data_IF_000101193697
#
_entry.id   IF_000101193697
#
_cell.length_a   1.000
_cell.length_b   1.000
_cell.length_c   1.000
_cell.angle_alpha   90.00
_cell.angle_beta   90.00
_cell.angle_gamma   90.00
#
_symmetry.space_group_name_H-M   'P 1'
#
loop_
_entity.id
_entity.type
_entity.pdbx_description
1 polymer ?
#
# COMPACT_ATOMS: atom_id res chain seq x y z
N UNK A 1 20.18 20.37 28.41
CA UNK A 1 19.42 21.15 26.95
C UNK A 1 20.77 20.60 26.03
N UNK A 2 20.19 19.90 24.91
CA UNK A 2 20.35 19.35 23.42
C UNK A 2 19.01 18.92 22.94
N UNK A 3 18.25 19.93 22.32
CA UNK A 3 17.09 19.37 21.64
C UNK A 3 17.75 18.53 19.85
N UNK A 4 17.37 17.38 20.34
CA UNK A 4 17.72 16.99 18.94
C UNK A 4 16.53 16.59 17.98
N UNK A 5 16.04 17.86 17.27
CA UNK A 5 14.97 17.73 16.43
C UNK A 5 15.07 16.50 15.34
N UNK A 6 13.67 16.14 15.27
CA UNK A 6 13.72 15.15 14.36
C UNK A 6 12.38 15.37 13.32
N UNK A 7 13.08 15.95 11.66
CA UNK A 7 12.33 16.36 11.06
C UNK A 7 12.07 14.93 9.91
N UNK A 8 10.29 14.65 10.15
CA UNK A 8 9.89 13.65 9.15
C UNK A 8 9.59 14.86 7.71
N UNK A 9 9.91 14.74 6.61
CA UNK A 9 9.50 15.31 5.40
C UNK A 9 8.56 14.23 4.86
N UNK A 10 7.35 14.69 5.18
CA UNK A 10 5.94 14.54 4.52
C UNK A 10 6.20 14.94 3.05
N UNK A 11 6.19 14.86 2.32
CA UNK A 11 6.12 15.34 0.71
C UNK A 11 4.62 14.69 0.20
N UNK A 12 3.49 15.89 0.68
CA UNK A 12 1.63 16.05 -0.40
C UNK A 12 2.40 16.66 -1.20
N UNK A 13 1.81 16.33 -2.76
CA UNK A 13 1.36 17.24 -2.91
C UNK A 13 0.40 16.74 -4.45
N UNK A 14 -1.21 17.02 -4.14
CA UNK A 14 -1.86 17.45 -4.99
C UNK A 14 -2.38 18.61 -5.52
N UNK A 15 -1.80 19.08 -6.85
CA UNK A 15 -2.52 20.03 -7.76
C UNK A 15 -2.40 19.14 -9.35
N UNK A 16 -3.64 19.15 -10.02
CA UNK A 16 -4.96 20.36 -10.21
C UNK A 16 -4.70 21.33 -11.21
N UNK A 17 -4.86 21.05 -12.64
CA UNK A 17 -4.27 21.30 -13.73
C UNK A 17 -4.69 21.30 -14.86
N UNK A 18 -6.12 22.08 -14.94
CA UNK A 18 -6.94 22.01 -16.05
C UNK A 18 -6.13 22.99 -16.83
N UNK A 19 -6.06 23.17 -18.44
CA UNK A 19 -6.77 24.42 -19.13
C UNK A 19 -5.55 24.00 -20.59
N UNK A 20 -6.73 23.85 -21.46
CA UNK A 20 -7.14 24.30 -22.99
C UNK A 20 -5.58 24.56 -24.03
N UNK A 21 -5.91 23.67 -25.21
CA UNK A 21 -6.39 24.16 -26.24
C UNK A 21 -5.35 24.73 -27.31
N UNK A 22 -5.70 23.61 -28.39
CA UNK A 22 -4.53 24.37 -29.77
C UNK A 22 -5.64 23.71 -30.98
N UNK A 23 -6.02 24.66 -31.28
CA UNK A 23 -7.45 24.34 -32.55
C UNK A 23 -6.59 23.63 -33.68
N UNK A 24 -6.76 23.08 -34.49
CA UNK A 24 -6.85 22.82 -35.88
C UNK A 24 -8.11 21.91 -36.28
N UNK A 25 -9.04 22.61 -37.43
CA UNK A 25 -9.44 22.33 -39.10
C UNK A 25 -9.90 21.01 -38.27
N UNK A 26 -11.72 21.53 -38.65
CA UNK A 26 -12.75 20.79 -39.24
C UNK A 26 -12.54 19.94 -40.28
N UNK A 27 -12.76 18.86 -40.40
CA UNK A 27 -12.62 18.22 -42.05
C UNK A 27 -13.41 17.12 -41.83
N UNK A 28 -14.88 17.01 -42.53
CA UNK A 28 -15.77 15.91 -41.95
C UNK A 28 -15.31 14.94 -43.72
N UNK A 29 -14.63 13.73 -43.24
CA UNK A 29 -14.35 12.69 -44.46
C UNK A 29 -15.53 11.76 -43.94
N UNK A 30 -16.36 11.42 -45.21
CA UNK A 30 -17.02 10.13 -45.31
C UNK A 30 -16.72 8.82 -45.36
N UNK A 31 -17.06 8.31 -44.19
CA UNK A 31 -16.57 6.72 -44.22
C UNK A 31 -17.09 5.77 -45.25
N UNK A 32 -16.54 5.28 -46.11
CA UNK A 32 -16.76 4.47 -47.44
C UNK A 32 -15.87 3.11 -46.44
N UNK A 33 -17.00 2.02 -46.08
CA UNK A 33 -16.82 0.46 -45.98
C UNK A 33 -16.06 -0.20 -47.21
N UNK A 34 -14.71 0.08 -46.92
CA UNK A 34 -14.07 -0.98 -48.12
C UNK A 34 -14.38 -2.30 -48.05
N UNK A 35 -15.24 -3.23 -48.31
CA UNK A 35 -14.92 -4.30 -48.54
C UNK A 35 -13.62 -4.76 -49.56
N UNK A 36 -12.80 -5.98 -49.04
CA UNK A 36 -11.66 -6.36 -49.75
C UNK A 36 -11.76 -6.48 -50.97
N UNK A 37 -10.79 -5.63 -52.11
CA UNK A 37 -10.72 -5.89 -53.56
C UNK A 37 -11.29 -4.44 -54.18
N UNK A 38 -9.68 -3.99 -54.30
CA UNK A 38 -9.73 -2.67 -55.09
C UNK A 38 -9.88 -2.86 -56.66
N UNK A 39 -10.93 -2.68 -57.37
CA UNK A 39 -10.67 -2.23 -58.57
C UNK A 39 -12.09 -1.68 -59.01
N UNK A 40 -12.23 -0.06 -59.07
CA UNK A 40 -12.77 0.20 -60.56
C UNK A 40 -14.17 0.67 -59.90
N UNK A 41 -14.70 1.39 -59.09
CA UNK A 41 -15.75 2.50 -58.56
C UNK A 41 -15.89 3.27 -59.55
N UNK A 42 -16.58 2.86 -60.87
CA UNK A 42 -17.09 4.15 -61.62
C UNK A 42 -19.03 4.14 -61.34
N UNK A 43 -19.03 5.52 -61.25
CA UNK A 43 -20.32 6.15 -61.13
C UNK A 43 -20.21 7.01 -62.21
N UNK A 44 -21.67 6.79 -63.04
CA UNK A 44 -21.81 7.82 -64.04
C UNK A 44 -23.60 7.40 -64.52
N UNK A 45 -24.55 8.22 -63.87
CA UNK A 45 -24.91 9.38 -64.27
C UNK A 45 -25.41 9.60 -65.32
N UNK A 46 -26.31 9.50 -65.79
CA UNK A 46 -27.27 9.74 -66.74
C UNK A 46 -26.84 11.21 -67.45
N UNK A 47 -25.98 11.47 -68.79
CA UNK A 47 -26.77 12.67 -69.07
C UNK A 47 -27.27 12.48 -70.66
N UNK A 48 -28.25 12.51 -70.55
CA UNK A 48 -29.15 13.24 -71.85
C UNK A 48 -28.67 14.28 -72.96
N UNK A 49 -28.09 13.32 -73.75
CA UNK A 49 -28.35 14.44 -75.32
C UNK A 49 -28.78 14.16 -76.65
N UNK A 50 -30.10 14.77 -76.49
CA UNK A 50 -30.89 15.00 -77.40
C UNK A 50 -29.65 15.41 -79.31
N UNK A 51 -29.92 14.91 -79.72
CA UNK A 51 -29.33 14.66 -81.12
C UNK A 51 -30.31 14.78 -82.32
N UNK A 52 -31.16 15.76 -82.64
CA UNK A 52 -32.60 16.20 -83.94
C UNK A 52 -31.83 16.42 -84.46
N UNK A 53 -32.33 15.43 -85.94
CA UNK A 53 -31.55 15.86 -87.06
C UNK A 53 -30.66 14.88 -88.09
N UNK A 54 -31.01 14.07 -89.13
CA UNK A 54 -32.09 14.98 -90.02
C UNK A 54 -33.17 13.81 -90.68
N UNK A 55 -33.90 14.46 -91.56
CA UNK A 55 -35.38 14.39 -92.61
C UNK A 55 -34.31 13.70 -93.81
N UNK A 56 -34.91 12.59 -93.67
CA UNK A 56 -34.56 12.57 -95.62
C UNK A 56 -35.97 11.64 -95.95
N UNK A 57 -36.82 12.87 -96.72
CA UNK A 57 -38.04 12.95 -96.99
C UNK A 57 -38.31 12.23 -98.36
N UNK A 58 -38.57 10.86 -98.78
CA UNK A 58 -39.73 10.75 -99.84
C UNK A 58 -40.32 9.30 -99.93
N UNK A 59 -41.74 9.98 -99.41
CA UNK A 59 -42.48 10.25 -100.98
C UNK A 59 -42.59 9.13 -101.45
N UNK A 60 -43.33 8.21 -101.13
CA UNK A 60 -44.42 7.63 -101.38
C UNK A 60 -44.47 7.03 -102.64
N UNK A 61 -44.74 6.39 -103.43
CA UNK A 61 -45.76 5.68 -104.32
C UNK A 61 -45.56 4.02 -105.08
N UNK A 62 -46.11 3.04 -104.96
CA UNK A 62 -46.49 2.33 -105.38
C UNK A 62 -45.82 1.26 -105.31
N UNK A 63 -46.28 0.03 -104.64
CA UNK A 63 -46.46 -1.60 -104.58
C UNK A 63 -46.17 -1.81 -106.07
N UNK A 64 -45.12 -2.91 -106.08
CA UNK A 64 -45.04 -3.91 -106.96
C UNK A 64 -43.39 -4.69 -107.17
N UNK A 65 -42.91 -5.54 -106.34
CA UNK A 65 -41.71 -5.89 -105.91
C UNK A 65 -41.35 -6.90 -104.53
N UNK A 66 -42.36 -7.62 -104.45
CA UNK A 66 -42.13 -8.17 -102.81
C UNK A 66 -41.28 -9.14 -103.08
N UNK A 67 -40.42 -9.25 -102.12
CA UNK A 67 -39.83 -10.43 -101.68
C UNK A 67 -37.76 -10.72 -101.50
N UNK A 68 -37.28 -9.90 -102.02
CA UNK A 68 -35.73 -9.79 -102.00
C UNK A 68 -35.49 -8.73 -100.63
N UNK A 69 -36.68 -7.27 -100.40
CA UNK A 69 -36.64 -6.22 -99.45
C UNK A 69 -36.64 -7.13 -98.04
N UNK A 70 -37.52 -8.02 -98.13
CA UNK A 70 -38.44 -8.75 -97.08
C UNK A 70 -37.19 -9.69 -96.28
N UNK A 71 -36.11 -10.54 -97.34
CA UNK A 71 -35.65 -10.97 -96.98
C UNK A 71 -33.94 -10.25 -96.99
N UNK A 72 -33.87 -9.23 -97.07
CA UNK A 72 -32.95 -8.50 -96.79
C UNK A 72 -32.91 -8.18 -95.44
N UNK A 73 -34.14 -7.82 -94.82
CA UNK A 73 -34.73 -7.26 -93.10
C UNK A 73 -34.33 -8.63 -92.41
N UNK A 74 -35.19 -9.91 -93.39
CA UNK A 74 -34.32 -10.51 -92.01
C UNK A 74 -33.51 -11.20 -91.99
N UNK A 75 -32.44 -11.50 -93.24
CA UNK A 75 -31.03 -11.20 -93.19
C UNK A 75 -30.38 -10.25 -92.46
N UNK A 76 -30.91 -9.40 -91.81
CA UNK A 76 -30.15 -7.71 -91.03
C UNK A 76 -30.51 -8.42 -89.78
N UNK A 77 -32.21 -8.57 -89.33
CA UNK A 77 -31.86 -9.32 -88.03
C UNK A 77 -31.13 -10.31 -87.68
N UNK A 78 -30.95 -11.68 -88.68
CA UNK A 78 -30.09 -13.14 -88.12
C UNK A 78 -29.08 -12.38 -88.29
N UNK A 79 -28.15 -11.34 -88.29
CA UNK A 79 -26.88 -11.00 -88.67
C UNK A 79 -26.73 -10.64 -87.37
N UNK A 80 -28.03 -9.45 -86.33
CA UNK A 80 -28.02 -8.79 -84.98
C UNK A 80 -27.90 -9.68 -84.10
N UNK A 81 -29.15 -11.13 -84.20
CA UNK A 81 -29.26 -12.04 -83.85
C UNK A 81 -27.67 -12.93 -83.44
N UNK A 82 -27.14 -13.51 -84.60
CA UNK A 82 -25.63 -14.37 -84.84
C UNK A 82 -24.86 -13.00 -83.72
N UNK A 83 -24.31 -11.76 -84.17
CA UNK A 83 -23.73 -10.58 -83.50
C UNK A 83 -24.47 -11.17 -82.07
N UNK A 84 -25.45 -10.71 -81.14
CA UNK A 84 -25.57 -10.85 -79.51
C UNK A 84 -25.32 -12.33 -79.27
N UNK A 85 -25.94 -13.72 -79.97
CA UNK A 85 -25.34 -14.73 -79.81
C UNK A 85 -23.49 -14.98 -79.23
N UNK A 86 -22.94 -14.35 -80.57
CA UNK A 86 -21.12 -14.09 -79.69
C UNK A 86 -20.60 -13.66 -78.38
N UNK A 87 -21.90 -12.44 -78.48
CA UNK A 87 -21.70 -11.29 -77.33
C UNK A 87 -21.64 -12.28 -76.30
N UNK A 88 -23.08 -13.33 -75.91
CA UNK A 88 -23.64 -13.89 -74.73
C UNK A 88 -22.19 -14.59 -74.43
N UNK A 89 -22.08 -15.68 -75.37
CA UNK A 89 -21.35 -16.72 -75.61
C UNK A 89 -20.00 -16.19 -75.16
N UNK A 90 -19.45 -14.80 -75.36
CA UNK A 90 -18.09 -14.18 -74.53
C UNK A 90 -18.09 -14.13 -73.17
N UNK A 91 -19.19 -13.40 -72.78
CA UNK A 91 -19.64 -12.82 -71.32
C UNK A 91 -19.59 -14.21 -70.99
N UNK A 92 -20.55 -15.56 -71.13
CA UNK A 92 -20.45 -16.65 -70.95
C UNK A 92 -19.26 -17.49 -70.49
N UNK A 93 -18.11 -17.36 -70.98
CA UNK A 93 -17.11 -17.65 -70.94
C UNK A 93 -16.13 -16.63 -69.93
N UNK A 94 -16.61 -15.88 -69.74
CA UNK A 94 -15.62 -14.96 -68.68
C UNK A 94 -16.72 -15.09 -67.81
N UNK A 95 -17.72 -15.10 -67.51
CA UNK A 95 -17.71 -15.80 -66.14
C UNK A 95 -17.74 -17.19 -65.43
N UNK A 96 -17.64 -17.75 -66.47
CA UNK A 96 -17.05 -19.16 -66.06
C UNK A 96 -15.75 -19.09 -65.50
N UNK A 97 -14.66 -18.20 -65.86
CA UNK A 97 -13.26 -18.33 -65.80
C UNK A 97 -13.19 -17.60 -64.22
N UNK A 98 -14.03 -16.41 -64.12
CA UNK A 98 -14.27 -15.84 -62.86
C UNK A 98 -14.65 -16.92 -61.77
N UNK A 99 -15.83 -17.48 -61.82
CA UNK A 99 -16.06 -18.73 -61.48
C UNK A 99 -15.38 -19.66 -61.02
N UNK A 100 -14.79 -19.81 -61.90
CA UNK A 100 -13.35 -21.10 -61.56
C UNK A 100 -12.33 -20.67 -60.46
N UNK A 101 -11.55 -19.52 -61.24
CA UNK A 101 -11.05 -18.56 -59.64
C UNK A 101 -11.51 -18.18 -58.81
N UNK A 102 -12.70 -17.84 -58.57
CA UNK A 102 -12.73 -17.85 -57.18
C UNK A 102 -13.02 -18.94 -56.48
N UNK A 103 -13.88 -20.14 -56.89
CA UNK A 103 -13.47 -21.32 -56.36
C UNK A 103 -12.37 -22.03 -56.39
N UNK A 104 -10.74 -21.33 -56.91
CA UNK A 104 -9.98 -21.72 -56.36
C UNK A 104 -9.55 -21.38 -55.67
N UNK A 105 -9.64 -19.55 -55.05
CA UNK A 105 -9.36 -18.86 -54.11
C UNK A 105 -10.37 -19.34 -52.64
N UNK A 106 -11.05 -19.90 -52.88
CA UNK A 106 -12.16 -20.57 -51.70
C UNK A 106 -11.43 -21.93 -51.55
N UNK A 107 -10.71 -22.61 -52.32
CA UNK A 107 -10.72 -24.03 -52.04
C UNK A 107 -8.86 -23.85 -51.47
N UNK A 108 -7.73 -22.53 -51.33
CA UNK A 108 -7.19 -21.93 -50.82
C UNK A 108 -7.67 -21.80 -49.51
N UNK A 109 -8.27 -22.33 -48.28
CA UNK A 109 -8.46 -22.50 -47.15
C UNK A 109 -7.98 -21.17 -46.44
N UNK A 110 -8.34 -20.19 -46.23
CA UNK A 110 -8.09 -18.68 -46.05
C UNK A 110 -7.32 -19.11 -44.38
N UNK A 111 -6.35 -19.44 -44.50
CA UNK A 111 -5.48 -19.76 -43.00
C UNK A 111 -5.33 -18.25 -42.72
N UNK A 112 -6.26 -18.50 -41.28
CA UNK A 112 -5.93 -16.77 -40.71
C UNK A 112 -5.09 -17.02 -40.39
N UNK A 113 -4.18 -15.91 -40.44
CA UNK A 113 -2.49 -15.40 -39.96
C UNK A 113 -2.04 -15.39 -38.62
N UNK A 114 -2.15 -16.80 -38.02
CA UNK A 114 -1.92 -16.63 -36.33
C UNK A 114 -0.35 -16.48 -35.83
N UNK A 115 0.52 -16.12 -37.16
CA UNK A 115 1.91 -16.10 -36.94
C UNK A 115 2.54 -14.93 -36.20
N UNK A 116 1.25 -13.84 -35.73
CA UNK A 116 1.79 -12.52 -34.72
C UNK A 116 1.11 -13.07 -33.34
N UNK A 117 0.08 -13.96 -32.96
CA UNK A 117 -0.24 -14.69 -31.75
C UNK A 117 1.10 -15.77 -31.00
N UNK A 118 1.95 -16.27 -32.35
CA UNK A 118 2.57 -17.19 -32.12
C UNK A 118 3.87 -16.59 -31.80
N UNK A 119 4.28 -15.58 -32.45
CA UNK A 119 5.47 -14.16 -31.85
C UNK A 119 5.54 -13.94 -30.63
N UNK A 120 4.07 -13.72 -30.10
CA UNK A 120 3.92 -12.92 -28.58
C UNK A 120 4.09 -14.02 -27.76
N UNK A 121 3.38 -15.40 -28.27
CA UNK A 121 3.59 -16.32 -27.29
C UNK A 121 5.21 -16.95 -26.85
N UNK A 122 6.01 -16.72 -28.05
CA UNK A 122 7.23 -16.96 -28.01
C UNK A 122 7.94 -16.05 -27.24
N UNK A 123 7.69 -14.83 -26.92
CA UNK A 123 8.34 -13.76 -26.42
C UNK A 123 8.05 -13.33 -25.14
N UNK A 124 6.76 -13.82 -24.59
CA UNK A 124 6.32 -14.40 -23.38
C UNK A 124 7.31 -15.31 -22.76
N UNK A 125 7.01 -16.26 -23.54
CA UNK A 125 8.07 -17.61 -23.12
C UNK A 125 9.25 -17.77 -22.87
N UNK A 126 10.06 -16.54 -23.27
CA UNK A 126 11.34 -15.85 -23.37
C UNK A 126 11.76 -15.25 -22.09
N UNK A 127 10.39 -14.53 -21.49
CA UNK A 127 10.39 -13.57 -20.65
C UNK A 127 10.23 -14.37 -19.25
N UNK A 128 9.59 -15.13 -19.13
CA UNK A 128 9.34 -16.34 -18.24
C UNK A 128 10.63 -16.65 -17.40
N UNK A 129 11.30 -17.11 -17.95
CA UNK A 129 12.86 -17.53 -17.37
C UNK A 129 13.75 -16.44 -16.99
N UNK A 130 13.74 -15.49 -18.01
CA UNK A 130 14.46 -14.25 -17.38
C UNK A 130 14.16 -13.92 -16.28
N UNK A 131 12.80 -13.10 -16.51
CA UNK A 131 12.12 -12.78 -14.76
C UNK A 131 12.53 -14.03 -13.81
N UNK A 132 12.33 -15.18 -14.22
CA UNK A 132 12.71 -16.13 -13.04
C UNK A 132 14.26 -15.88 -12.28
N UNK A 133 15.04 -15.64 -13.33
CA UNK A 133 16.75 -15.87 -12.98
C UNK A 133 16.83 -14.23 -12.42
N UNK A 134 16.52 -13.79 -12.96
CA UNK A 134 16.47 -12.02 -12.51
C UNK A 134 15.85 -12.41 -10.52
N UNK A 135 14.72 -12.77 -10.14
CA UNK A 135 13.78 -13.05 -9.40
C UNK A 135 15.28 -13.99 -8.38
N UNK A 136 15.28 -14.85 -8.49
CA UNK A 136 16.83 -15.75 -7.96
C UNK A 136 17.81 -14.99 -8.07
N UNK A 137 18.07 -14.32 -8.93
CA UNK A 137 19.41 -13.77 -8.75
C UNK A 137 19.35 -12.41 -7.12
N UNK A 138 18.48 -11.57 -8.01
CA UNK A 138 18.01 -11.06 -6.41
C UNK A 138 17.58 -10.99 -4.91
N UNK A 139 17.14 -12.11 -5.20
CA UNK A 139 16.61 -13.22 -3.70
C UNK A 139 18.51 -13.73 -3.06
N UNK A 140 19.47 -13.57 -4.12
CA UNK A 140 20.39 -14.49 -3.80
C UNK A 140 21.47 -13.09 -3.35
N UNK A 141 21.32 -11.79 -4.23
CA UNK A 141 22.12 -10.63 -3.50
C UNK A 141 21.56 -10.88 -2.14
N UNK A 142 20.17 -9.88 -1.97
CA UNK A 142 19.73 -9.71 -0.92
C UNK A 142 19.74 -10.89 0.51
N UNK A 143 19.94 -12.13 0.10
CA UNK A 143 20.45 -13.31 1.01
C UNK A 143 22.06 -12.43 1.70
N UNK A 144 22.56 -12.51 0.29
CA UNK A 144 24.09 -12.12 1.05
C UNK A 144 24.35 -11.41 1.73
N UNK A 145 23.46 -9.85 1.12
CA UNK A 145 23.90 -8.51 2.19
C UNK A 145 23.09 -8.70 3.20
N UNK A 146 22.14 -9.30 3.89
CA UNK A 146 21.43 -9.79 4.88
C UNK A 146 22.78 -10.67 5.83
N UNK A 147 23.28 -11.43 5.33
CA UNK A 147 24.09 -12.81 5.96
C UNK A 147 25.29 -11.40 6.31
N UNK A 148 26.19 -10.10 5.27
CA UNK A 148 27.07 -9.74 5.74
C UNK A 148 26.47 -8.52 7.02
N UNK A 149 25.46 -8.20 6.81
CA UNK A 149 24.79 -6.80 7.65
C UNK A 149 24.71 -7.61 9.15
N UNK A 150 24.47 -8.99 9.09
CA UNK A 150 24.04 -9.78 10.38
C UNK A 150 25.62 -10.08 10.99
N UNK A 151 26.64 -10.45 10.37
CA UNK A 151 28.12 -10.59 10.57
C UNK A 151 28.73 -9.32 11.43
N UNK A 152 28.45 -7.79 10.17
CA UNK A 152 28.72 -6.62 11.25
C UNK A 152 28.14 -6.66 12.47
N UNK A 153 26.68 -6.91 12.64
CA UNK A 153 26.22 -6.98 13.52
C UNK A 153 26.54 -7.79 14.74
N UNK A 154 26.69 -8.95 14.75
CA UNK A 154 27.53 -10.04 15.92
C UNK A 154 28.85 -9.00 16.18
N UNK A 155 29.53 -8.75 15.31
CA UNK A 155 30.96 -8.18 15.63
C UNK A 155 31.14 -6.93 16.82
N UNK A 156 29.66 -6.21 16.27
CA UNK A 156 29.26 -4.68 17.10
C UNK A 156 29.21 -5.01 18.43
N UNK A 157 28.17 -6.27 18.55
CA UNK A 157 27.60 -6.60 19.66
C UNK A 157 28.85 -7.41 20.69
N UNK A 158 29.34 -8.16 19.99
CA UNK A 158 30.80 -8.89 20.43
C UNK A 158 31.69 -8.13 21.40
N UNK A 159 32.15 -6.53 20.52
CA UNK A 159 32.84 -5.90 21.05
C UNK A 159 32.28 -5.38 22.28
N UNK A 160 31.05 -4.71 21.99
CA UNK A 160 30.29 -3.78 23.39
C UNK A 160 30.75 -4.96 24.54
N UNK A 161 29.50 -6.39 24.43
CA UNK A 161 30.00 -7.08 25.65
C UNK A 161 31.29 -7.42 26.02
N UNK A 162 32.56 -7.28 25.47
CA UNK A 162 33.56 -7.92 25.89
C UNK A 162 34.19 -6.36 26.67
N UNK A 163 34.19 -4.88 25.94
CA UNK A 163 34.41 -3.81 26.89
C UNK A 163 33.29 -3.64 28.06
N UNK A 164 32.13 -4.55 27.90
CA UNK A 164 31.30 -4.12 29.50
C UNK A 164 31.84 -5.43 30.42
N UNK A 165 32.67 -6.63 29.90
CA UNK A 165 33.11 -7.65 30.74
C UNK A 165 34.48 -6.77 31.04
N UNK A 166 35.01 -6.23 30.53
CA UNK A 166 36.56 -5.70 30.98
C UNK A 166 36.28 -4.29 32.13
N UNK A 167 34.90 -3.96 31.71
CA UNK A 167 34.87 -2.63 32.75
C UNK A 167 34.06 -3.58 34.62
N UNK A 168 33.39 -4.39 33.91
CA UNK A 168 33.10 -5.28 35.38
C UNK A 168 34.25 -6.34 36.12
N UNK A 169 35.00 -5.99 35.21
CA UNK A 169 36.32 -6.90 35.68
C UNK A 169 37.82 -5.92 36.16
N UNK A 170 37.52 -4.44 36.08
CA UNK A 170 37.95 -3.27 36.65
C UNK A 170 37.41 -2.85 37.79
N UNK A 171 35.78 -2.71 37.76
CA UNK A 171 35.27 -2.91 39.15
C UNK A 171 35.13 -3.80 40.23
N UNK A 172 35.50 -4.83 39.84
CA UNK A 172 35.80 -6.62 40.65
C UNK A 172 37.18 -6.20 41.27
N UNK A 173 38.06 -5.91 40.93
CA UNK A 173 39.57 -5.71 41.03
C UNK A 173 39.77 -4.34 41.89
N UNK A 174 38.34 -3.12 41.76
CA UNK A 174 39.02 -2.31 42.48
C UNK A 174 38.23 -2.39 43.99
N UNK A 175 36.76 -3.26 43.54
CA UNK A 175 36.46 -3.39 44.54
C UNK A 175 36.65 -4.48 45.59
N UNK A 176 37.92 -5.26 45.34
CA UNK A 176 39.01 -6.37 46.03
C UNK A 176 40.35 -5.54 46.96
N UNK A 177 40.47 -4.28 46.12
CA UNK A 177 41.46 -3.59 46.52
C UNK A 177 40.76 -2.48 48.39
N UNK A 178 39.81 -2.73 47.69
CA UNK A 178 39.32 -1.74 48.62
C UNK A 178 39.12 -2.57 50.02
N UNK A 179 38.34 -3.80 50.07
CA UNK A 179 37.97 -4.58 50.48
C UNK A 179 40.22 -5.08 51.32
N UNK A 180 40.50 -5.44 50.27
CA UNK A 180 41.93 -5.55 51.40
C UNK A 180 42.61 -4.49 52.25
N UNK A 181 42.08 -3.25 51.74
CA UNK A 181 42.40 -1.71 52.57
C UNK A 181 41.35 -1.86 53.50
N UNK A 182 40.46 -2.41 53.46
CA UNK A 182 39.55 -2.39 54.86
C UNK A 182 40.07 -3.36 56.03
N UNK A 183 40.66 -4.83 55.44
CA UNK A 183 40.96 -5.97 55.85
C UNK A 183 42.06 -5.00 57.01
N UNK A 184 42.93 -4.21 56.09
CA UNK A 184 44.42 -3.73 56.72
C UNK A 184 43.44 -3.00 57.74
N UNK A 185 42.58 -2.37 57.57
CA UNK A 185 42.09 -1.13 58.82
C UNK A 185 41.35 -1.39 59.79
N UNK A 186 41.18 -3.07 59.67
CA UNK A 186 40.48 -3.42 61.01
C UNK A 186 41.87 -4.35 61.49
N UNK A 187 42.99 -4.70 60.86
CA UNK A 187 43.54 -5.04 61.61
C UNK A 187 44.57 -4.19 62.49
N UNK A 188 44.93 -3.25 61.82
CA UNK A 188 45.05 -2.12 62.56
C UNK A 188 44.33 -1.31 63.68
N UNK A 189 43.03 -1.21 63.75
CA UNK A 189 42.48 -1.34 64.83
C UNK A 189 42.74 -1.94 66.20
N UNK A 190 42.37 -3.66 65.46
CA UNK A 190 42.47 -4.72 66.36
C UNK A 190 44.08 -4.99 67.25
N UNK A 191 45.12 -4.33 66.66
CA UNK A 191 46.29 -4.07 67.20
C UNK A 191 46.33 -2.90 68.25
N UNK A 192 45.72 -1.48 67.52
CA UNK A 192 45.51 -0.81 68.78
C UNK A 192 44.46 -1.14 69.82
N UNK A 193 43.56 -2.04 69.63
CA UNK A 193 42.89 -2.79 70.79
C UNK A 193 43.48 -3.47 71.61
N UNK A 194 44.30 -3.96 71.26
CA UNK A 194 45.60 -5.19 71.83
C UNK A 194 46.52 -4.22 72.78
N UNK A 195 47.11 -3.31 71.80
CA UNK A 195 47.98 -2.51 72.77
C UNK A 195 47.26 -1.33 74.09
N UNK A 196 46.48 -1.31 74.04
CA UNK A 196 45.70 -0.60 74.71
C UNK A 196 45.41 -2.05 76.00
N UNK A 197 44.66 -2.81 75.94
CA UNK A 197 44.35 -3.48 76.47
C UNK A 197 45.74 -3.78 77.55
N UNK A 198 46.65 -4.36 76.68
CA UNK A 198 48.46 -4.41 77.41
C UNK A 198 48.72 -3.48 78.45
N UNK A 199 48.63 -2.34 78.08
CA UNK A 199 48.55 -1.21 78.93
C UNK A 199 47.98 -0.78 80.31
N UNK A 200 46.79 -1.09 79.76
CA UNK A 200 45.63 -1.94 81.25
C UNK A 200 46.09 -2.28 81.80
N UNK A 201 46.47 -3.49 81.50
CA UNK A 201 46.98 -4.65 82.42
C UNK A 201 48.02 -4.57 83.07
N UNK A 202 49.38 -3.66 82.85
CA UNK A 202 50.49 -2.92 83.25
C UNK A 202 49.96 -2.41 84.05
N UNK A 203 49.18 -1.20 84.25
CA UNK A 203 48.83 -0.15 84.73
C UNK A 203 48.16 -0.70 85.96
N UNK A 204 47.17 -1.61 86.02
CA UNK A 204 46.70 -2.90 86.88
C UNK A 204 47.91 -3.73 88.00
N UNK A 205 48.66 -4.13 87.23
CA UNK A 205 49.92 -4.43 87.80
C UNK A 205 50.69 -3.68 89.04
N UNK A 206 51.13 -2.20 88.15
CA UNK A 206 51.65 -1.56 88.80
C UNK A 206 50.86 -0.93 89.98
N UNK A 207 50.18 -0.67 89.93
CA UNK A 207 48.62 -0.11 90.95
C UNK A 207 48.90 -1.11 92.23
N UNK A 208 48.67 -2.79 91.41
CA UNK A 208 48.83 -3.71 92.56
C UNK A 208 49.84 -3.48 93.44
N UNK A 209 51.23 -3.69 92.93
CA UNK A 209 52.29 -3.67 93.35
C UNK A 209 53.01 -2.35 94.66
N UNK A 210 52.71 -0.88 93.76
CA UNK A 210 52.66 -0.06 94.77
C UNK A 210 51.59 -0.28 96.04
N UNK A 211 49.95 -0.41 95.52
CA UNK A 211 49.47 -0.85 96.97
C UNK A 211 49.87 -1.79 97.82
N UNK A 212 50.78 -2.78 97.04
CA UNK A 212 51.24 -4.04 98.14
C UNK A 212 52.99 -3.27 98.69
N UNK A 213 53.58 -2.38 98.36
CA UNK A 213 54.63 -2.00 98.83
C UNK A 213 54.26 -1.03 99.88
N UNK A 214 53.21 0.13 99.73
CA UNK A 214 52.45 0.77 100.38
C UNK A 214 51.81 0.49 101.81
N UNK A 215 50.88 -0.88 101.62
CA UNK A 215 50.93 -1.88 102.88
C UNK A 215 52.13 -2.44 103.64
N UNK A 216 53.18 -2.54 102.74
CA UNK A 216 54.16 -3.21 103.54
C UNK A 216 55.19 -2.08 104.26
N UNK A 217 55.25 -0.83 103.71
CA UNK A 217 55.30 0.24 104.61
C UNK A 217 54.85 0.86 105.72
N UNK A 218 53.64 0.70 105.84
CA UNK A 218 52.37 1.00 106.89
C UNK A 218 52.53 -0.53 107.85
N UNK A 219 53.32 -1.46 107.41
CA UNK A 219 53.16 -3.05 108.25
C UNK A 219 54.16 -2.77 108.82
N UNK A 220 55.51 -1.12 108.96
CA UNK A 220 56.17 -0.81 109.76
C UNK A 220 56.02 0.61 110.45
N UNK A 221 54.44 0.22 111.19
CA UNK A 221 54.38 1.30 111.85
C UNK A 221 54.10 0.84 112.92
N UNK A 222 55.14 1.11 114.50
CA UNK A 222 55.45 1.26 115.32
C UNK A 222 53.90 1.81 115.80
N UNK A 223 53.50 1.16 116.83
CA UNK A 223 52.19 2.05 117.66
C UNK A 223 53.00 2.45 118.95
N UNK A 224 53.37 3.44 118.56
CA UNK A 224 53.46 4.35 119.87
C UNK A 224 52.21 5.47 120.33
N UNK A 225 51.65 4.42 121.55
CA UNK A 225 50.73 5.60 122.59
C UNK A 225 52.02 6.85 123.01
N UNK A 226 52.46 7.60 122.56
CA UNK A 226 52.50 8.94 122.86
C UNK A 226 51.46 9.45 123.71
N UNK A 227 50.81 10.12 124.97
CA UNK A 227 49.84 10.85 125.18
C UNK A 227 50.55 12.33 124.96
N UNK A 228 50.14 12.85 124.36
CA UNK A 228 49.79 14.45 124.31
C UNK A 228 48.67 15.08 123.95
N UNK A 229 48.26 15.71 124.95
CA UNK A 229 46.86 16.47 125.62
C UNK A 229 47.20 17.33 124.83
N UNK A 230 46.65 17.42 123.14
CA UNK A 230 46.05 18.26 122.22
C UNK A 230 45.69 17.51 120.92
N UNK A 231 44.98 16.33 121.02
CA UNK A 231 44.76 16.17 120.31
C UNK A 231 43.66 16.30 119.12
N UNK A 232 44.02 16.90 117.80
CA UNK A 232 43.18 16.96 116.72
C UNK A 232 42.72 15.69 116.37
N UNK A 233 41.39 15.27 117.07
CA UNK A 233 40.59 13.79 116.60
C UNK A 233 41.07 13.75 114.82
N UNK A 234 42.26 12.98 114.48
CA UNK A 234 42.40 12.21 113.52
C UNK A 234 41.66 11.67 112.88
N UNK A 235 40.71 10.67 113.43
CA UNK A 235 39.82 10.00 113.57
C UNK A 235 38.95 10.66 112.90
N UNK A 236 38.33 12.00 113.12
CA UNK A 236 37.01 12.94 113.00
C UNK A 236 37.79 13.48 111.69
N UNK A 237 38.88 14.12 111.31
CA UNK A 237 40.02 14.94 110.14
C UNK A 237 39.66 13.28 109.18
N UNK A 238 40.09 12.22 109.30
CA UNK A 238 39.78 10.90 108.28
C UNK A 238 38.50 10.66 108.06
N UNK A 239 37.48 10.95 109.02
CA UNK A 239 36.26 10.95 108.88
C UNK A 239 35.43 11.66 107.84
N UNK A 240 36.11 13.51 108.17
CA UNK A 240 35.26 14.11 107.60
C UNK A 240 36.01 14.12 105.85
N UNK A 241 37.20 13.54 105.61
CA UNK A 241 37.46 13.43 104.48
C UNK A 241 37.07 12.31 103.26
N UNK A 242 36.88 11.52 104.36
CA UNK A 242 36.09 10.19 103.57
C UNK A 242 34.51 10.28 103.01
N UNK A 243 34.38 11.79 104.09
CA UNK A 243 32.44 12.23 103.61
C UNK A 243 32.88 13.15 102.49
N UNK A 244 33.75 13.49 102.27
CA UNK A 244 34.21 14.70 101.03
C UNK A 244 34.25 13.84 99.74
N UNK A 245 35.02 12.95 100.16
CA UNK A 245 35.49 12.17 98.64
C UNK A 245 33.90 11.02 98.72
N UNK A 246 32.82 10.28 99.41
CA UNK A 246 31.77 10.05 99.26
C UNK A 246 30.73 10.59 98.62
N UNK A 247 30.54 11.95 98.90
CA UNK A 247 29.72 13.36 98.26
C UNK A 247 30.47 13.42 97.17
N UNK A 248 31.66 13.74 96.78
CA UNK A 248 32.52 13.91 95.61
C UNK A 248 31.99 12.95 94.63
N UNK A 249 32.37 11.24 94.82
CA UNK A 249 31.78 10.28 93.91
C UNK A 249 30.40 10.17 93.83
N UNK A 250 29.43 10.28 94.95
CA UNK A 250 27.85 10.36 94.77
C UNK A 250 27.61 11.28 93.78
N UNK A 251 28.38 12.77 94.16
CA UNK A 251 28.08 14.18 92.80
C UNK A 251 28.05 13.59 90.89
N UNK A 252 29.89 12.45 91.54
CA UNK A 252 30.17 12.62 90.14
C UNK A 252 29.50 11.27 89.10
N UNK A 253 28.82 10.00 90.14
CA UNK A 253 28.01 9.03 89.60
C UNK A 253 26.66 9.94 89.20
N UNK A 254 26.25 11.02 89.85
CA UNK A 254 24.75 11.27 89.24
C UNK A 254 25.16 12.49 88.15
N UNK A 255 26.41 12.69 88.11
CA UNK A 255 26.59 13.65 87.02
C UNK A 255 26.96 12.77 85.52
N UNK A 256 27.42 11.38 85.39
CA UNK A 256 27.52 10.05 84.90
C UNK A 256 26.10 9.81 84.33
N UNK A 257 25.15 9.66 85.28
CA UNK A 257 24.39 8.97 84.90
C UNK A 257 22.95 10.14 84.47
N UNK A 258 23.51 11.37 84.56
CA UNK A 258 22.68 13.09 84.11
C UNK A 258 23.10 12.61 82.56
N UNK A 259 23.97 12.60 82.46
CA UNK A 259 25.36 12.59 81.11
C UNK A 259 24.63 11.64 79.86
N UNK A 260 24.92 10.25 80.38
CA UNK A 260 24.26 8.89 79.70
C UNK A 260 22.68 9.24 79.64
N UNK A 261 22.04 9.30 80.25
CA UNK A 261 20.29 9.67 80.50
C UNK A 261 20.49 10.78 79.14
N UNK A 262 20.75 11.56 78.88
CA UNK A 262 20.59 13.29 78.05
C UNK A 262 21.37 12.72 76.67
N UNK A 263 22.23 11.57 76.38
CA UNK A 263 22.94 10.92 75.63
C UNK A 263 22.16 10.45 74.71
N UNK A 264 21.24 9.08 75.79
CA UNK A 264 20.15 8.27 75.48
C UNK A 264 18.75 8.73 75.04
N UNK A 265 18.50 9.85 74.86
CA UNK A 265 17.70 11.00 74.69
C UNK A 265 18.00 11.41 73.34
N UNK A 266 18.64 12.26 73.19
CA UNK A 266 19.41 12.39 72.26
C UNK A 266 19.58 11.08 70.92
N UNK A 267 19.76 10.13 70.87
CA UNK A 267 20.10 8.82 70.21
C UNK A 267 18.92 8.65 70.22
N UNK A 268 17.97 8.72 71.18
CA UNK A 268 16.44 8.02 70.76
C UNK A 268 15.66 8.90 70.03
N UNK A 269 16.21 10.37 70.03
CA UNK A 269 15.25 11.61 69.41
C UNK A 269 16.30 11.38 67.58
N UNK A 270 16.97 10.65 67.57
CA UNK A 270 17.45 10.54 66.39
C UNK A 270 17.11 9.51 65.72
N UNK A 271 16.84 7.79 66.26
CA UNK A 271 16.09 7.00 65.85
C UNK A 271 15.00 7.52 65.46
N UNK A 272 14.22 7.87 66.28
CA UNK A 272 12.66 8.80 66.02
C UNK A 272 12.62 9.35 64.70
N UNK A 273 13.21 10.47 64.46
CA UNK A 273 13.44 10.88 63.48
C UNK A 273 13.90 10.28 61.95
N UNK A 274 15.11 9.45 61.65
CA UNK A 274 15.85 8.87 61.35
C UNK A 274 14.46 7.71 60.92
N UNK A 275 13.11 6.80 62.04
CA UNK A 275 12.32 6.39 61.55
C UNK A 275 11.30 7.07 60.66
N UNK A 276 11.00 8.31 61.32
CA UNK A 276 9.78 8.89 60.86
C UNK A 276 10.04 9.23 59.46
N UNK A 277 11.33 9.48 58.81
CA UNK A 277 12.32 9.78 57.54
C UNK A 277 12.11 8.30 56.80
N UNK A 278 12.64 7.29 56.91
CA UNK A 278 11.98 5.93 56.33
C UNK A 278 10.36 5.46 56.21
N UNK A 279 9.53 5.80 56.77
CA UNK A 279 8.25 5.99 56.48
C UNK A 279 7.79 7.08 55.86
N UNK A 280 8.60 8.27 55.64
CA UNK A 280 8.18 8.80 54.68
C UNK A 280 8.57 8.57 53.42
N UNK A 281 9.98 8.10 53.14
CA UNK A 281 10.40 7.69 51.94
C UNK A 281 9.99 6.52 51.32
N UNK A 282 8.93 5.94 52.12
CA UNK A 282 8.43 4.48 52.06
C UNK A 282 6.96 4.93 51.17
N UNK A 283 6.45 5.86 51.88
CA UNK A 283 5.08 6.37 51.39
C UNK A 283 5.47 7.26 50.17
N UNK A 284 6.14 7.74 49.72
CA UNK A 284 7.02 8.55 48.29
C UNK A 284 6.99 7.58 47.64
N UNK A 285 7.69 6.43 47.84
CA UNK A 285 8.36 5.58 46.76
C UNK A 285 7.12 4.80 46.43
N UNK A 286 6.12 4.31 47.44
CA UNK A 286 4.81 3.82 46.94
C UNK A 286 3.96 4.79 45.86
N UNK A 287 3.74 5.86 46.33
CA UNK A 287 3.21 7.02 45.54
C UNK A 287 3.56 6.67 43.95
N UNK A 288 5.14 7.08 44.00
CA UNK A 288 5.57 6.85 42.82
C UNK A 288 5.12 5.75 41.85
N UNK A 289 5.51 4.58 42.84
CA UNK A 289 5.25 3.36 41.99
C UNK A 289 3.70 3.16 41.41
N UNK A 290 2.61 3.84 42.13
CA UNK A 290 1.75 4.06 41.73
C UNK A 290 1.17 5.00 40.23
N UNK A 291 2.19 6.28 40.69
CA UNK A 291 2.18 7.05 39.13
C UNK A 291 2.52 6.12 37.88
N UNK A 292 4.10 5.42 38.31
CA UNK A 292 4.29 4.66 37.13
C UNK A 292 3.71 3.55 36.66
N UNK A 293 3.06 3.32 37.47
CA UNK A 293 2.29 1.91 36.97
C UNK A 293 0.96 2.68 36.29
N UNK A 294 0.78 3.75 36.88
CA UNK A 294 -0.58 4.67 35.80
C UNK A 294 0.12 4.85 34.79
N UNK A 295 0.96 5.55 34.50
CA UNK A 295 1.53 6.13 33.58
C UNK A 295 1.92 5.23 32.32
N UNK A 296 2.18 3.59 32.83
CA UNK A 296 1.97 2.50 32.06
C UNK A 296 1.08 2.32 31.44
N UNK A 297 0.29 2.14 32.36
CA UNK A 297 -1.21 1.58 31.43
C UNK A 297 -1.81 3.08 30.71
N UNK A 298 -0.97 3.85 30.60
CA UNK A 298 -1.93 5.37 30.23
C UNK A 298 -0.90 5.80 28.45
N UNK A 299 0.35 4.96 28.53
CA UNK A 299 0.46 4.63 27.73
C UNK A 299 0.15 3.40 26.34
N UNK A 300 0.16 2.23 27.11
CA UNK A 300 -0.86 1.15 26.58
C UNK A 300 -2.13 1.28 26.36
N UNK A 301 -2.57 2.28 26.75
CA UNK A 301 -4.20 2.64 26.28
C UNK A 301 -3.84 3.50 25.15
N UNK A 302 -2.60 4.43 25.09
CA UNK A 302 -2.31 5.32 23.87
C UNK A 302 -2.01 4.76 22.62
N UNK A 303 -1.12 3.34 22.60
CA UNK A 303 -0.42 2.87 21.72
C UNK A 303 -1.53 1.65 21.07
N UNK A 304 -2.47 1.45 21.72
CA UNK A 304 -3.97 0.67 21.88
C UNK A 304 -4.68 1.90 20.52
N UNK A 305 -4.84 2.57 21.03
CA UNK A 305 -5.55 3.33 20.43
C UNK A 305 -5.11 4.10 18.76
N UNK A 306 -3.91 4.02 18.97
CA UNK A 306 -2.88 5.02 17.53
C UNK A 306 -2.92 3.27 16.72
N UNK A 307 -2.88 1.87 17.18
CA UNK A 307 -3.18 0.80 16.14
C UNK A 307 -4.39 0.71 15.67
N UNK A 308 -5.87 0.54 16.57
CA UNK A 308 -6.96 0.78 16.09
C UNK A 308 -7.12 1.78 15.08
N UNK A 309 -6.57 3.40 14.96
CA UNK A 309 -6.95 4.41 14.17
C UNK A 309 -5.59 4.15 13.10
N UNK A 310 -5.02 3.23 12.90
CA UNK A 310 -4.09 2.98 11.84
C UNK A 310 -4.79 1.42 11.00
N UNK A 311 -5.57 0.83 12.29
CA UNK A 311 -6.83 -0.42 11.51
C UNK A 311 -7.94 0.23 10.84
N UNK A 312 -8.69 1.08 11.34
CA UNK A 312 -9.43 2.20 10.82
C UNK A 312 -9.46 2.81 9.58
N UNK A 313 -7.89 3.07 9.56
CA UNK A 313 -7.70 4.23 8.32
C UNK A 313 -7.54 3.10 7.39
N UNK A 314 -6.55 1.71 7.05
CA UNK A 314 -6.23 1.18 6.15
C UNK A 314 -8.04 0.28 6.01
N UNK A 315 -9.09 0.27 6.77
CA UNK A 315 -9.97 -0.14 6.21
C UNK A 315 -10.97 0.55 5.26
N UNK A 316 -10.77 2.05 6.08
CA UNK A 316 -11.54 2.98 4.76
C UNK A 316 -11.19 3.32 3.63
N UNK A 317 -9.42 2.95 3.63
CA UNK A 317 -8.62 3.11 1.90
C UNK A 317 -9.21 1.94 1.17
N UNK A 318 -9.54 0.42 1.94
CA UNK A 318 -9.73 -0.48 1.33
C UNK A 318 -11.50 -0.47 0.45
N UNK A 319 -12.15 0.36 1.82
CA UNK A 319 -13.51 0.82 1.06
C UNK A 319 -13.46 1.89 0.20
N UNK A 320 -12.76 2.35 -0.13
CA UNK A 320 -12.80 3.52 -0.93
C UNK A 320 -11.97 2.79 -2.36
N UNK A 321 -11.04 2.07 -2.38
CA UNK A 321 -10.73 1.25 -3.57
C UNK A 321 -11.65 0.30 -3.86
N UNK A 322 -12.51 -0.25 -2.92
CA UNK A 322 -13.95 -0.85 -3.74
C UNK A 322 -14.95 -0.13 -4.42
N UNK A 323 -15.22 0.60 -4.16
CA UNK A 323 -16.39 1.98 -4.31
C UNK A 323 -15.55 2.64 -5.82
N UNK A 324 -14.58 2.78 -5.79
CA UNK A 324 -13.65 2.84 -7.17
C UNK A 324 -14.34 1.87 -8.05
N UNK A 325 -13.77 1.05 -7.79
CA UNK A 325 -14.22 -0.08 -8.76
C UNK A 325 -15.55 -0.75 -9.09
N UNK A 326 -16.59 -0.50 -7.89
CA UNK A 326 -17.93 -0.20 -8.00
C UNK A 326 -18.40 0.45 -9.29
N UNK A 327 -17.83 2.40 -8.91
CA UNK A 327 -17.91 3.18 -9.69
C UNK A 327 -17.88 3.03 -11.09
N UNK A 328 -16.59 2.52 -11.47
CA UNK A 328 -15.81 1.94 -12.59
C UNK A 328 -16.87 0.90 -13.58
N UNK A 329 -17.28 0.08 -12.98
CA UNK A 329 -18.48 -0.85 -13.20
C UNK A 329 -19.67 -0.54 -13.62
N UNK A 330 -20.16 0.33 -12.80
CA UNK A 330 -21.09 1.25 -12.83
C UNK A 330 -20.90 2.13 -14.33
N UNK A 331 -20.28 2.55 -14.84
CA UNK A 331 -19.75 3.50 -15.74
C UNK A 331 -19.96 2.49 -17.10
N UNK A 332 -19.59 1.39 -17.20
CA UNK A 332 -19.03 0.15 -17.88
C UNK A 332 -20.62 0.28 -18.64
N UNK A 333 -21.37 -0.35 -17.13
CA UNK A 333 -22.87 -1.07 -17.32
C UNK A 333 -23.49 -0.13 -18.26
N UNK A 334 -23.03 1.27 -18.08
CA UNK A 334 -24.39 2.21 -18.47
C UNK A 334 -23.88 2.44 -19.84
N UNK A 335 -22.73 2.55 -20.16
CA UNK A 335 -21.90 2.52 -21.74
C UNK A 335 -22.71 1.57 -22.16
N UNK A 336 -22.87 0.15 -21.64
CA UNK A 336 -23.26 -1.05 -22.70
C UNK A 336 -24.62 -0.91 -22.88
N UNK A 337 -25.35 -0.36 -21.27
CA UNK A 337 -26.62 -0.01 -21.77
C UNK A 337 -26.56 0.98 -22.98
N UNK A 338 -26.50 2.08 -22.76
CA UNK A 338 -26.34 3.45 -24.32
C UNK A 338 -25.99 2.57 -25.38
N UNK A 339 -24.84 1.34 -25.49
CA UNK A 339 -24.30 0.92 -26.75
C UNK A 339 -25.86 0.04 -26.84
N UNK A 340 -26.39 -0.68 -25.92
CA UNK A 340 -27.51 -1.87 -26.21
C UNK A 340 -28.84 -0.64 -27.07
N UNK A 341 -29.17 0.08 -26.67
CA UNK A 341 -29.99 1.16 -27.12
C UNK A 341 -29.91 1.28 -28.32
N UNK A 342 -28.87 1.75 -28.47
CA UNK A 342 -28.50 2.37 -30.02
C UNK A 342 -28.51 1.04 -30.86
N UNK A 343 -28.23 -0.15 -31.13
CA UNK A 343 -27.96 -0.89 -31.84
C UNK A 343 -29.74 -1.50 -32.03
N UNK A 344 -30.51 -1.28 -30.51
CA UNK A 344 -31.64 -1.42 -30.83
C UNK A 344 -32.51 -0.49 -31.77
N UNK A 345 -32.62 0.85 -31.88
CA UNK A 345 -32.84 2.22 -32.31
C UNK A 345 -32.12 1.48 -33.99
N UNK A 346 -30.99 1.09 -34.29
CA UNK A 346 -29.96 0.45 -35.26
C UNK A 346 -31.44 -0.64 -35.88
N UNK A 347 -31.50 -1.27 -35.23
CA UNK A 347 -32.37 -2.53 -35.45
C UNK A 347 -33.81 -1.74 -36.40
N UNK A 348 -34.48 -1.35 -35.18
CA UNK A 348 -35.67 -0.60 -35.59
C UNK A 348 -35.82 0.23 -36.65
N UNK A 349 -34.84 0.60 -36.94
CA UNK A 349 -35.00 1.46 -38.66
C UNK A 349 -34.47 0.71 -39.70
N UNK A 350 -33.74 -0.41 -39.59
CA UNK A 350 -34.01 -1.40 -40.31
C UNK A 350 -34.65 -2.76 -40.76
N UNK A 351 -35.52 -2.47 -39.64
CA UNK A 351 -36.69 -3.39 -39.89
C UNK A 351 -37.68 -2.38 -40.55
N UNK A 352 -37.90 -1.32 -40.19
CA UNK A 352 -38.55 -0.43 -40.74
C UNK A 352 -38.43 0.27 -42.38
N UNK A 353 -37.40 -0.09 -42.59
CA UNK A 353 -36.95 0.14 -44.12
C UNK A 353 -37.22 -0.99 -45.09
N UNK A 354 -36.53 -2.34 -43.99
CA UNK A 354 -37.17 -4.30 -44.67
C UNK A 354 -38.85 -3.80 -45.14
N UNK A 355 -39.35 -3.59 -43.95
CA UNK A 355 -41.02 -3.31 -44.31
C UNK A 355 -41.43 -2.68 -45.41
N UNK A 356 -40.78 -1.46 -45.37
CA UNK A 356 -41.34 -0.56 -46.63
C UNK A 356 -41.03 -1.24 -48.22
N UNK A 357 -39.80 -2.15 -48.35
CA UNK A 357 -39.09 -2.53 -49.34
C UNK A 357 -40.33 -3.96 -49.83
N UNK A 358 -40.62 -4.44 -48.17
CA UNK A 358 -41.36 -5.73 -48.69
C UNK A 358 -42.78 -5.08 -49.26
N UNK A 359 -43.52 -4.25 -48.94
CA UNK A 359 -44.87 -3.59 -49.39
C UNK A 359 -44.65 -3.30 -50.74
N UNK A 360 -43.61 -2.48 -51.14
CA UNK A 360 -43.09 -2.42 -52.66
C UNK A 360 -42.83 -3.57 -53.67
N UNK A 361 -42.46 -4.58 -52.92
CA UNK A 361 -42.11 -5.49 -53.60
C UNK A 361 -43.51 -6.30 -53.84
N UNK A 362 -44.29 -6.10 -53.03
CA UNK A 362 -45.74 -6.64 -53.03
C UNK A 362 -46.73 -6.01 -53.56
N UNK A 363 -46.66 -5.04 -54.03
CA UNK A 363 -47.19 -3.77 -54.85
C UNK A 363 -47.63 -4.91 -56.15
N UNK A 364 -48.56 -4.95 -56.45
CA UNK A 364 -48.95 -5.81 -58.05
C UNK A 364 -48.75 -4.50 -58.94
N UNK A 365 -48.18 -5.25 -59.55
CA UNK A 365 -47.35 -4.59 -61.39
C UNK A 365 -49.04 -4.37 -61.81
N UNK A 366 -49.92 -3.09 -61.64
CA UNK A 366 -50.82 -2.51 -62.56
C UNK A 366 -50.59 -2.57 -63.89
N UNK A 367 -50.78 -2.85 -64.81
CA UNK A 367 -51.44 -3.30 -66.02
C UNK A 367 -52.27 -2.27 -66.67
N UNK A 368 -52.71 -1.32 -67.04
CA UNK A 368 -53.78 -0.99 -67.83
C UNK A 368 -54.18 -1.25 -69.05
N UNK A 369 -55.32 -2.16 -69.34
CA UNK A 369 -55.65 -2.65 -70.47
C UNK A 369 -56.90 -1.54 -71.15
N UNK A 370 -56.35 -0.97 -72.02
CA UNK A 370 -57.60 -0.05 -72.39
C UNK A 370 -57.97 -0.67 -74.13
N UNK A 371 -59.13 -1.19 -74.29
CA UNK A 371 -59.81 -2.02 -75.10
C UNK A 371 -60.91 -0.75 -76.23
N UNK A 372 -60.37 -0.50 -76.76
CA UNK A 372 -61.42 -0.12 -77.79
C UNK A 372 -61.77 -0.63 -79.34
N UNK A 373 -63.11 -0.40 -79.05
CA UNK A 373 -63.72 -1.49 -79.83
C UNK A 373 -64.43 -0.10 -80.78
N UNK A 374 -64.25 -0.12 -82.35
CA UNK A 374 -64.57 0.42 -83.45
C UNK A 374 -65.77 0.02 -84.18
N UNK A 375 -66.98 0.13 -83.72
CA UNK A 375 -68.00 -0.17 -84.21
C UNK A 375 -68.52 0.09 -85.87
N UNK A 376 -68.25 -0.21 -86.96
CA UNK A 376 -68.87 0.41 -87.70
C UNK A 376 -70.31 -0.29 -88.09
N UNK A 377 -70.64 0.98 -88.26
CA UNK A 377 -72.59 0.77 -88.45
C UNK A 377 -73.58 1.22 -89.79
N UNK A 378 -74.03 0.58 -90.39
CA UNK A 378 -74.89 1.01 -91.53
C UNK A 378 -76.05 0.64 -91.54
N UNK A 379 -77.05 1.51 -91.67
CA UNK A 379 -78.23 0.93 -92.03
C UNK A 379 -78.94 0.49 -90.36
N UNK A 380 -78.45 0.91 -88.95
CA UNK A 380 -79.17 -0.05 -87.89
C UNK A 380 -78.46 -1.09 -87.71
N UNK A 381 -77.69 -1.83 -88.06
CA UNK A 381 -77.02 -3.11 -87.73
C UNK A 381 -75.16 -2.97 -87.75
N UNK A 382 -74.97 -4.00 -87.15
CA UNK A 382 -73.50 -3.61 -87.18
C UNK A 382 -72.75 -4.53 -88.16
N UNK A 383 -71.89 -4.12 -88.74
CA UNK A 383 -71.22 -5.07 -90.19
C UNK A 383 -69.96 -5.21 -89.70
N UNK A 384 -69.18 -4.63 -89.03
CA UNK A 384 -67.92 -5.22 -88.55
C UNK A 384 -67.79 -4.49 -87.21
N UNK A 385 -66.59 -5.27 -86.22
CA UNK A 385 -66.50 -5.15 -85.13
C UNK A 385 -64.78 -5.07 -84.85
N UNK A 386 -63.98 -4.01 -85.12
CA UNK A 386 -62.76 -4.51 -84.68
C UNK A 386 -62.54 -3.75 -83.48
N UNK A 387 -61.74 -4.69 -82.51
CA UNK A 387 -60.88 -4.84 -81.39
C UNK A 387 -59.79 -4.33 -81.41
N UNK A 388 -59.20 -3.47 -80.91
CA UNK A 388 -57.77 -3.12 -80.96
C UNK A 388 -57.71 -2.80 -79.12
N UNK A 389 -56.31 -4.03 -78.46
CA UNK A 389 -56.10 -3.73 -77.06
C UNK A 389 -55.03 -2.92 -76.66
N UNK A 390 -55.34 -1.99 -76.20
CA UNK A 390 -53.49 -1.33 -76.03
C UNK A 390 -53.29 -2.14 -74.54
N UNK A 391 -52.10 -2.08 -73.86
CA UNK A 391 -51.37 -2.52 -72.64
C UNK A 391 -50.39 -1.05 -71.98
N UNK A 392 -50.86 -0.78 -71.80
CA UNK A 392 -49.97 0.21 -70.43
C UNK A 392 -49.25 -0.34 -69.83
N UNK A 393 -48.19 -0.47 -69.08
CA UNK A 393 -47.81 -0.75 -68.03
C UNK A 393 -47.71 1.01 -67.28
N UNK A 394 -48.38 0.93 -65.95
CA UNK A 394 -48.78 1.98 -65.18
C UNK A 394 -47.77 1.79 -63.88
N UNK A 395 -46.61 2.45 -63.96
CA UNK A 395 -45.58 1.50 -62.62
C UNK A 395 -46.41 2.61 -61.40
#
# INVERSE_FOLDING_TARGET
>A
SFLYSSQRTYSSSSLGGWKQSARSSVGYTPSVHGGAGGYGTRISRSNSVFSLGSVGSYGETSVVGDGKATMQDLNDRLADYLAKVRSLEAKNRQLELNIAEFCQQKSTVVTKNYGGYYSTISDLRAEVPLTLYITQHTGRMIKKKIKKKNQANHFTIYDMEMNLHLTVEADVSRLRAVRDSLTLGISDLELSIEDLNTELAQMRANHKEEMSQLSIQCSGSVNVEVDSAHSIDLTKVLEEMREQYETVVSKNKLEVEKWFQSKVEILQKEIIVSQTDVKTFHKELSVLKKTYQSLMISRQILDMKENLEEVKSRYSLQLQQLQVTISTLEIELQELKASLLRVQTEYNELLDIKMRLEMEIRKPHIEKRVKTIIEEIVDGQVVASSEATQVETVQ
#
